data_IF_594745292321
#
_entry.id   IF_594745292321
#
_cell.length_a   1.000
_cell.length_b   1.000
_cell.length_c   1.000
_cell.angle_alpha   90.00
_cell.angle_beta   90.00
_cell.angle_gamma   90.00
#
_symmetry.space_group_name_H-M   'P 1'
#
loop_
_entity.id
_entity.type
_entity.pdbx_description
1 polymer ?
#
# COMPACT_ATOMS: atom_id res chain seq x y z
N UNK A 1 -24.69 -18.45 -21.16
CA UNK A 1 -24.21 -17.22 -19.84
C UNK A 1 -23.71 -18.38 -18.57
N UNK A 2 -24.75 -19.43 -17.78
CA UNK A 2 -23.98 -20.20 -16.41
C UNK A 2 -22.91 -20.58 -16.75
N UNK A 3 -22.32 -21.32 -17.96
CA UNK A 3 -20.74 -21.62 -18.30
C UNK A 3 -19.60 -20.74 -18.02
N UNK A 4 -20.07 -19.58 -18.59
CA UNK A 4 -19.31 -18.54 -18.64
C UNK A 4 -18.70 -18.40 -16.97
N UNK A 5 -19.91 -17.74 -16.33
CA UNK A 5 -20.19 -16.97 -15.12
C UNK A 5 -19.14 -18.43 -14.21
N UNK A 6 -19.46 -19.62 -14.67
CA UNK A 6 -18.58 -20.60 -13.97
C UNK A 6 -17.22 -20.62 -14.06
N UNK A 7 -16.96 -20.32 -15.18
CA UNK A 7 -15.24 -20.15 -16.06
C UNK A 7 -15.05 -19.20 -15.46
N UNK A 8 -15.13 -17.77 -14.90
CA UNK A 8 -14.73 -16.47 -15.16
C UNK A 8 -14.69 -16.94 -13.24
N UNK A 9 -15.51 -17.58 -12.24
CA UNK A 9 -15.19 -17.79 -10.54
C UNK A 9 -14.09 -19.52 -10.52
N UNK A 10 -13.84 -19.84 -11.54
CA UNK A 10 -12.77 -20.87 -11.22
C UNK A 10 -11.39 -20.38 -11.14
N UNK A 11 -10.74 -21.75 -10.46
CA UNK A 11 -9.26 -21.63 -10.32
C UNK A 11 -8.64 -21.92 -11.13
N UNK A 12 -9.20 -22.47 -12.50
CA UNK A 12 -8.48 -22.78 -14.10
C UNK A 12 -8.31 -20.93 -14.59
N UNK A 13 -9.15 -20.30 -14.13
CA UNK A 13 -8.70 -18.60 -14.60
C UNK A 13 -7.95 -18.37 -13.74
N UNK A 14 -8.35 -17.91 -12.02
CA UNK A 14 -7.46 -17.52 -11.20
C UNK A 14 -5.59 -18.00 -11.43
N UNK A 15 -5.17 -19.14 -11.95
CA UNK A 15 -3.76 -19.73 -12.33
C UNK A 15 -3.14 -18.52 -13.27
N UNK A 16 -3.74 -18.93 -14.38
CA UNK A 16 -3.05 -17.83 -15.28
C UNK A 16 -3.04 -16.24 -14.92
N UNK A 17 -3.87 -15.83 -14.52
CA UNK A 17 -4.04 -14.42 -13.51
C UNK A 17 -2.99 -14.13 -12.96
N UNK A 18 -3.25 -15.35 -11.99
CA UNK A 18 -1.36 -15.19 -10.71
C UNK A 18 -0.37 -15.02 -11.39
N UNK A 19 0.13 -16.32 -12.30
CA UNK A 19 1.25 -16.32 -12.77
C UNK A 19 1.41 -15.09 -13.96
N UNK A 20 1.17 -14.39 -14.88
CA UNK A 20 0.90 -13.21 -14.89
C UNK A 20 1.16 -11.81 -14.24
N UNK A 21 0.45 -12.03 -13.49
CA UNK A 21 0.62 -10.95 -12.55
C UNK A 21 1.85 -11.08 -11.86
N UNK A 22 2.50 -12.27 -11.29
CA UNK A 22 3.75 -12.75 -11.03
C UNK A 22 4.90 -12.63 -11.62
N UNK A 23 4.68 -12.58 -13.44
CA UNK A 23 5.59 -12.69 -14.25
C UNK A 23 5.69 -11.21 -14.64
N UNK A 24 4.90 -10.37 -14.06
CA UNK A 24 4.54 -8.58 -14.09
C UNK A 24 5.55 -7.88 -13.19
N UNK A 25 5.22 -8.74 -12.05
CA UNK A 25 5.85 -7.81 -11.25
C UNK A 25 7.63 -8.20 -10.74
N UNK A 26 7.77 -9.29 -11.23
CA UNK A 26 9.33 -9.89 -12.16
C UNK A 26 9.91 -9.04 -12.47
N UNK A 27 9.06 -8.87 -13.97
CA UNK A 27 9.89 -8.00 -15.18
C UNK A 27 9.71 -6.74 -14.25
N UNK A 28 8.77 -6.13 -13.71
CA UNK A 28 8.80 -4.39 -13.44
C UNK A 28 10.00 -4.75 -12.25
N UNK A 29 9.99 -5.31 -11.09
CA UNK A 29 11.61 -5.29 -10.55
C UNK A 29 12.80 -5.27 -11.27
N UNK A 30 12.59 -5.79 -11.72
CA UNK A 30 14.30 -6.13 -13.07
C UNK A 30 13.59 -4.85 -13.97
N UNK A 31 12.71 -4.55 -14.30
CA UNK A 31 13.33 -2.74 -15.16
C UNK A 31 13.68 -1.75 -13.96
N UNK A 32 13.04 -2.01 -12.97
CA UNK A 32 13.41 -0.87 -11.59
C UNK A 32 14.89 -1.07 -11.04
N UNK A 33 15.46 -2.02 -10.95
CA UNK A 33 16.51 -2.59 -10.94
C UNK A 33 17.46 -2.25 -11.82
N UNK A 34 17.80 -2.32 -12.87
CA UNK A 34 18.45 -1.76 -14.39
C UNK A 34 18.31 -0.77 -14.64
N UNK A 35 17.01 0.24 -14.88
CA UNK A 35 16.80 1.66 -15.43
C UNK A 35 16.34 2.23 -14.32
N UNK A 36 15.39 3.01 -13.50
CA UNK A 36 14.60 2.96 -13.24
C UNK A 36 13.48 3.07 -12.10
N UNK A 37 12.88 3.59 -11.20
CA UNK A 37 11.42 2.95 -10.51
C UNK A 37 10.10 3.70 -11.55
N UNK A 38 10.75 4.94 -11.84
CA UNK A 38 9.68 6.12 -12.92
C UNK A 38 9.72 4.83 -14.12
N UNK A 39 10.74 4.25 -14.59
CA UNK A 39 10.04 3.85 -15.88
C UNK A 39 9.75 2.59 -15.52
N UNK A 40 9.61 1.55 -14.36
CA UNK A 40 9.00 0.80 -14.21
C UNK A 40 7.63 1.17 -13.55
N UNK A 41 7.55 2.01 -13.17
CA UNK A 41 6.18 2.81 -12.58
C UNK A 41 5.54 3.16 -13.98
N UNK A 42 6.04 3.61 -14.86
CA UNK A 42 5.06 4.17 -16.08
C UNK A 42 4.81 3.08 -17.30
N UNK A 43 5.58 1.51 -17.36
CA UNK A 43 5.27 1.12 -18.27
C UNK A 43 4.78 -0.47 -17.69
N UNK A 44 4.74 -0.52 -16.42
CA UNK A 44 4.28 -1.69 -15.68
C UNK A 44 3.17 -1.39 -14.88
N UNK A 45 3.45 -0.64 -13.41
CA UNK A 45 2.74 -0.90 -12.17
C UNK A 45 0.91 0.36 -12.72
N UNK A 46 1.71 0.99 -13.14
CA UNK A 46 0.40 2.29 -13.79
C UNK A 46 0.02 2.22 -14.91
N UNK A 47 0.12 1.33 -15.75
CA UNK A 47 0.06 1.45 -17.39
C UNK A 47 -1.32 0.56 -16.94
N UNK A 48 -2.14 0.66 -18.26
CA UNK A 48 -3.43 0.28 -18.13
C UNK A 48 -3.90 -1.35 -18.61
N UNK A 49 -2.65 -1.82 -18.92
CA UNK A 49 -3.08 -3.22 -19.07
C UNK A 49 -3.08 -4.35 -17.44
N UNK A 50 -2.10 -3.20 -16.52
CA UNK A 50 -1.60 -3.62 -15.40
C UNK A 50 -3.07 -3.14 -14.54
N UNK A 51 -3.77 -1.98 -14.54
CA UNK A 51 -4.84 -1.99 -14.10
C UNK A 51 -6.22 -2.93 -14.20
N UNK A 52 -6.48 -3.54 -15.66
CA UNK A 52 -6.90 -4.36 -16.10
C UNK A 52 -6.73 -5.83 -15.73
N UNK A 53 -5.52 -6.08 -15.72
CA UNK A 53 -5.20 -7.59 -14.67
C UNK A 53 -5.55 -7.56 -13.11
N UNK A 54 -5.31 -6.66 -12.55
CA UNK A 54 -5.70 -6.64 -11.51
C UNK A 54 -7.39 -6.31 -11.26
N UNK A 55 -8.36 -5.85 -12.01
CA UNK A 55 -9.55 -6.05 -12.27
C UNK A 55 -10.51 -7.28 -12.56
N UNK A 56 -9.15 -7.86 -13.37
CA UNK A 56 -9.94 -9.43 -14.05
C UNK A 56 -9.62 -10.79 -12.39
N UNK A 57 -8.49 -10.29 -11.99
CA UNK A 57 -7.80 -11.29 -10.50
C UNK A 57 -9.04 -10.45 -9.61
N UNK A 58 -9.38 -9.25 -9.46
CA UNK A 58 -10.47 -8.85 -8.19
C UNK A 58 -12.04 -9.68 -8.98
N UNK A 59 -12.15 -9.63 -9.75
CA UNK A 59 -13.54 -9.88 -10.80
C UNK A 59 -13.44 -11.31 -10.22
N UNK A 60 -12.39 -11.93 -10.58
CA UNK A 60 -12.45 -13.78 -10.49
C UNK A 60 -12.61 -13.87 -9.28
N UNK A 61 -11.91 -13.33 -8.39
CA UNK A 61 -11.68 -13.40 -6.66
C UNK A 61 -13.31 -12.86 -6.22
N UNK A 62 -14.21 -12.54 -6.51
CA UNK A 62 -15.61 -12.06 -6.08
C UNK A 62 -16.42 -12.65 -6.47
N UNK A 63 -16.57 -13.25 -7.46
CA UNK A 63 -17.26 -14.02 -8.56
C UNK A 63 -17.18 -15.43 -7.33
N UNK A 64 -15.81 -16.20 -7.71
CA UNK A 64 -15.36 -17.32 -6.79
C UNK A 64 -16.34 -17.44 -5.53
N UNK A 65 -16.51 -16.23 -4.79
CA UNK A 65 -16.97 -15.99 -3.62
C UNK A 65 -18.25 -16.32 -3.28
N UNK A 66 -19.11 -15.61 -4.36
CA UNK A 66 -19.89 -15.43 -4.77
C UNK A 66 -21.13 -16.69 -5.24
N UNK A 67 -20.66 -17.46 -6.16
CA UNK A 67 -21.08 -18.80 -6.68
C UNK A 67 -21.35 -19.52 -5.15
N UNK A 68 -20.39 -19.35 -4.04
CA UNK A 68 -20.18 -20.15 -2.92
C UNK A 68 -21.74 -20.08 -1.85
N UNK A 69 -22.13 -18.97 -2.04
CA UNK A 69 -24.07 -18.22 -1.45
C UNK A 69 -24.45 -19.80 -1.30
N UNK A 70 -25.08 -20.31 -0.46
CA UNK A 70 -25.10 -19.50 0.86
C UNK A 70 -23.67 -20.30 1.52
N UNK A 71 -23.26 -19.40 2.67
CA UNK A 71 -21.94 -19.80 3.17
C UNK A 71 -22.11 -20.54 4.52
N UNK A 72 -21.58 -21.52 4.49
CA UNK A 72 -21.34 -22.51 5.43
C UNK A 72 -20.44 -22.06 6.99
N UNK A 73 -20.42 -22.45 7.75
CA UNK A 73 -20.03 -21.66 8.78
C UNK A 73 -18.32 -22.39 9.24
N UNK A 74 -18.33 -23.43 8.74
CA UNK A 74 -16.64 -23.73 8.05
C UNK A 74 -16.39 -22.40 6.99
N UNK A 75 -17.09 -22.17 6.23
CA UNK A 75 -16.46 -21.38 4.64
C UNK A 75 -16.16 -19.72 5.64
N UNK A 76 -16.44 -20.14 6.96
CA UNK A 76 -16.48 -18.13 7.22
C UNK A 76 -14.75 -17.35 6.61
N UNK A 77 -13.58 -18.46 7.01
CA UNK A 77 -12.47 -18.32 7.35
C UNK A 77 -12.13 -17.89 5.42
N UNK A 78 -13.28 -18.59 4.58
CA UNK A 78 -12.64 -18.14 3.23
C UNK A 78 -12.91 -16.90 2.89
N UNK A 79 -14.37 -16.76 3.49
CA UNK A 79 -15.32 -15.58 3.19
C UNK A 79 -14.37 -14.21 3.53
N UNK A 80 -13.97 -14.01 4.64
CA UNK A 80 -13.13 -13.00 5.07
C UNK A 80 -12.00 -13.04 4.89
N UNK A 81 -11.28 -14.21 4.02
CA UNK A 81 -9.86 -14.11 3.37
C UNK A 81 -10.22 -13.10 1.86
N UNK A 82 -10.90 -13.77 1.15
CA UNK A 82 -11.56 -13.47 0.03
C UNK A 82 -12.04 -11.98 0.28
N UNK A 83 -12.81 -11.72 1.37
CA UNK A 83 -12.96 -10.04 1.56
C UNK A 83 -12.05 -9.15 1.30
N UNK A 84 -10.79 -9.59 1.96
CA UNK A 84 -9.41 -8.62 2.51
C UNK A 84 -8.68 -9.06 1.18
N UNK A 85 -8.79 -9.73 -0.15
CA UNK A 85 -8.29 -9.84 -1.23
C UNK A 85 -8.89 -8.90 -2.33
N UNK A 86 -10.47 -8.38 -1.96
CA UNK A 86 -10.95 -7.67 -2.85
C UNK A 86 -10.55 -6.42 -1.95
N UNK A 87 -10.30 -5.76 -1.04
CA UNK A 87 -10.02 -4.62 -0.40
C UNK A 87 -8.41 -4.44 -0.80
N UNK A 88 -7.58 -5.29 -0.90
CA UNK A 88 -6.56 -5.17 -1.06
C UNK A 88 -6.40 -4.46 -2.58
N UNK A 89 -7.47 -5.75 -3.73
CA UNK A 89 -6.97 -5.18 -5.24
C UNK A 89 -7.87 -3.86 -5.10
N UNK A 90 -9.12 -3.62 -4.68
CA UNK A 90 -9.49 -2.17 -4.85
C UNK A 90 -8.92 -0.99 -4.34
N UNK A 91 -8.03 -1.29 -3.25
CA UNK A 91 -7.40 -0.15 -2.46
C UNK A 91 -6.31 0.09 -3.69
N UNK A 92 -5.42 -0.89 -4.22
CA UNK A 92 -4.69 -0.95 -5.15
C UNK A 92 -4.83 -0.35 -6.69
N UNK A 93 -6.24 -0.45 -7.13
CA UNK A 93 -6.55 0.00 -8.68
C UNK A 93 -7.14 1.19 -8.24
N UNK A 94 -7.87 1.70 -7.27
CA UNK A 94 -7.87 3.08 -6.52
C UNK A 94 -6.55 3.72 -6.36
N UNK A 95 -5.84 3.46 -5.94
CA UNK A 95 -4.07 3.91 -6.14
C UNK A 95 -3.74 3.94 -7.31
N UNK A 96 -3.94 3.22 -8.26
CA UNK A 96 -3.47 3.56 -9.47
C UNK A 96 -4.27 4.45 -10.34
N UNK A 97 -5.86 4.64 -9.86
CA UNK A 97 -6.37 5.93 -10.50
C UNK A 97 -6.08 7.10 -10.01
N UNK A 98 -6.07 7.53 -9.26
CA UNK A 98 -5.88 8.42 -8.62
C UNK A 98 -4.45 9.02 -7.46
N UNK A 99 -4.03 7.95 -7.58
CA UNK A 99 -2.97 8.40 -6.44
C UNK A 99 -1.62 9.39 -7.38
N UNK A 100 -0.88 9.98 -6.21
CA UNK A 100 -0.18 11.03 -6.62
C UNK A 100 1.26 11.18 -6.13
N UNK A 101 2.55 10.66 -7.09
CA UNK A 101 3.64 10.37 -6.61
C UNK A 101 4.41 11.51 -7.26
N UNK A 102 4.73 11.82 -6.91
CA UNK A 102 6.12 13.57 -7.45
C UNK A 102 7.51 14.07 -6.58
N UNK A 103 8.07 15.10 -6.81
CA UNK A 103 8.94 15.54 -6.25
C UNK A 103 8.47 16.74 -6.02
N UNK A 104 8.27 17.19 -5.11
CA UNK A 104 8.91 18.66 -4.61
C UNK A 104 10.12 19.68 -4.12
N UNK A 105 10.77 19.88 -4.98
CA UNK A 105 11.88 21.30 -4.94
C UNK A 105 11.82 21.87 -4.21
N UNK A 106 12.89 22.66 -3.40
CA UNK A 106 12.57 23.64 -2.29
C UNK A 106 13.89 24.31 -1.87
N UNK A 107 14.36 25.48 -2.77
CA UNK A 107 15.61 25.85 -1.78
C UNK A 107 15.20 26.64 -0.52
N UNK A 108 16.10 27.24 0.64
CA UNK A 108 15.51 27.68 1.29
C UNK A 108 15.26 29.11 1.41
N UNK A 109 14.68 29.67 2.05
CA UNK A 109 13.60 30.53 2.04
C UNK A 109 12.61 30.96 0.63
N UNK A 110 12.52 29.79 0.09
CA UNK A 110 11.82 29.68 -1.04
C UNK A 110 10.15 29.01 -1.00
N UNK A 111 9.29 29.42 -1.37
CA UNK A 111 8.04 28.47 -1.10
C UNK A 111 7.48 27.73 -2.67
N UNK A 112 6.91 26.97 -2.82
CA UNK A 112 6.42 26.39 -3.95
C UNK A 112 4.93 25.37 -3.71
N UNK A 113 4.18 25.16 -4.17
CA UNK A 113 2.61 24.13 -4.11
C UNK A 113 3.48 23.14 -5.01
N UNK A 114 4.45 23.26 -6.25
CA UNK A 114 4.26 23.02 -7.49
C UNK A 114 4.95 21.33 -7.12
N UNK A 115 4.32 20.36 -7.37
CA UNK A 115 5.14 19.04 -7.33
C UNK A 115 5.29 18.58 -8.83
N UNK A 116 6.35 18.08 -9.31
CA UNK A 116 6.95 17.58 -10.26
C UNK A 116 6.24 15.77 -10.31
N UNK A 117 5.65 15.52 -11.13
CA UNK A 117 4.92 14.20 -11.10
C UNK A 117 6.06 13.31 -11.90
N UNK A 118 6.43 12.18 -11.07
CA UNK A 118 7.09 11.07 -11.55
C UNK A 118 7.29 9.95 -12.72
N UNK A 119 5.99 9.96 -12.83
CA UNK A 119 5.61 9.20 -14.02
C UNK A 119 5.57 10.19 -15.25
N UNK A 120 5.13 11.06 -15.42
CA UNK A 120 4.41 12.04 -16.42
C UNK A 120 5.73 13.69 -16.44
N UNK A 121 5.84 14.19 -17.33
CA UNK A 121 6.13 15.65 -17.39
C UNK A 121 5.30 16.67 -16.88
N UNK A 122 4.54 16.25 -16.49
CA UNK A 122 3.43 17.45 -15.75
C UNK A 122 3.61 17.63 -14.09
N UNK A 123 3.01 18.80 -13.89
CA UNK A 123 3.14 19.35 -12.69
C UNK A 123 1.49 19.28 -11.67
N UNK A 124 1.15 18.96 -10.46
CA UNK A 124 0.38 18.76 -9.80
C UNK A 124 0.60 19.93 -8.61
N UNK A 125 -0.49 20.38 -8.78
CA UNK A 125 -0.42 21.73 -7.68
C UNK A 125 -1.56 20.83 -6.12
N UNK A 126 -0.10 20.91 -5.15
CA UNK A 126 -0.49 20.47 -3.55
C UNK A 126 -1.63 21.62 -3.02
N UNK A 127 -2.52 21.06 -2.66
CA UNK A 127 -3.31 22.49 -1.70
C UNK A 127 -3.36 23.45 -0.80
N UNK A 128 -1.80 23.56 -0.64
CA UNK A 128 -1.31 24.06 0.76
C UNK A 128 0.01 24.85 -0.02
N UNK A 129 0.50 25.29 0.37
CA UNK A 129 2.29 26.10 -0.01
C UNK A 129 2.56 25.60 1.20
N UNK A 130 3.99 25.41 0.61
CA UNK A 130 5.10 24.60 1.21
C UNK A 130 6.44 25.65 1.44
N UNK A 131 7.10 26.29 2.18
CA UNK A 131 7.50 27.16 2.38
C UNK A 131 8.97 26.56 2.92
N UNK A 132 10.65 26.30 2.47
CA UNK A 132 11.89 25.80 3.66
C UNK A 132 12.14 26.85 3.98
N UNK A 133 12.41 26.95 5.65
CA UNK A 133 12.78 27.75 6.44
C UNK A 133 14.41 27.49 6.56
N UNK A 134 14.45 26.25 7.02
CA UNK A 134 15.67 26.07 7.30
C UNK A 134 16.13 24.32 6.84
N UNK A 135 17.15 24.16 6.36
CA UNK A 135 17.73 22.76 5.74
C UNK A 135 18.66 22.20 6.78
N UNK A 136 19.10 21.14 7.86
CA UNK A 136 20.05 21.05 8.16
C UNK A 136 20.53 19.61 8.59
N UNK A 137 22.11 19.25 8.58
CA UNK A 137 22.66 18.24 8.56
C UNK A 137 22.87 17.67 9.82
N UNK A 138 22.35 16.74 10.27
CA UNK A 138 22.91 15.66 11.22
C UNK A 138 24.08 15.14 11.87
N UNK A 139 25.12 15.58 12.25
CA UNK A 139 26.73 14.71 11.92
C UNK A 139 26.37 14.00 13.70
N UNK A 140 27.53 12.84 13.29
CA UNK A 140 27.63 12.13 14.44
C UNK A 140 28.91 13.11 15.17
N UNK A 141 28.81 13.48 16.78
CA UNK A 141 29.76 14.21 17.32
C UNK A 141 31.36 13.60 17.06
N UNK A 142 31.11 11.64 17.24
CA UNK A 142 32.07 11.01 17.45
C UNK A 142 32.73 10.48 16.03
N UNK A 143 32.26 10.59 15.43
CA UNK A 143 32.81 10.15 14.06
C UNK A 143 32.72 10.85 12.65
N UNK A 144 32.08 12.19 13.15
CA UNK A 144 31.59 12.98 11.66
C UNK A 144 30.70 12.26 10.49
N UNK A 145 30.28 11.39 11.05
CA UNK A 145 29.39 10.29 9.82
C UNK A 145 27.85 11.07 10.12
N UNK A 146 27.73 11.61 8.65
CA UNK A 146 25.95 11.88 8.35
C UNK A 146 24.92 11.23 9.54
N UNK A 147 24.14 11.53 10.25
CA UNK A 147 23.29 10.55 10.91
C UNK A 147 22.41 10.73 10.43
N UNK A 148 21.70 12.34 9.74
CA UNK A 148 20.31 12.63 9.82
C UNK A 148 20.57 13.53 8.68
N UNK A 149 19.32 14.14 8.78
CA UNK A 149 19.25 15.41 8.05
C UNK A 149 17.50 16.08 7.81
N UNK A 150 17.23 16.74 8.12
CA UNK A 150 15.99 17.82 8.70
C UNK A 150 16.18 18.95 7.68
N UNK A 151 14.35 19.11 7.92
CA UNK A 151 13.85 20.89 6.49
C UNK A 151 12.61 20.93 7.75
N UNK A 152 12.99 22.22 8.32
CA UNK A 152 11.68 22.89 8.90
C UNK A 152 10.90 23.78 7.76
N UNK A 153 10.00 23.74 7.70
CA UNK A 153 8.69 23.78 6.63
C UNK A 153 7.75 24.79 7.23
N UNK A 154 7.10 25.53 6.55
CA UNK A 154 6.21 26.30 6.98
C UNK A 154 4.84 26.20 6.29
N UNK A 155 4.00 25.53 6.75
CA UNK A 155 2.43 25.57 5.84
C UNK A 155 1.55 26.43 6.62
N UNK A 156 0.85 27.28 6.27
CA UNK A 156 -0.59 28.08 7.25
C UNK A 156 -0.26 28.40 8.15
N UNK A 157 1.33 29.41 8.30
CA UNK A 157 2.10 29.97 9.00
C UNK A 157 2.37 29.01 10.62
N UNK A 158 2.42 27.63 9.81
CA UNK A 158 3.07 26.54 11.64
C UNK A 158 4.65 25.92 10.95
N UNK A 159 4.93 25.89 12.00
CA UNK A 159 6.49 25.39 11.37
C UNK A 159 6.34 23.67 11.56
N UNK A 160 6.87 23.06 10.93
CA UNK A 160 6.88 21.54 10.61
C UNK A 160 8.50 20.80 10.45
N UNK A 161 8.63 20.39 10.99
CA UNK A 161 9.87 19.64 10.98
C UNK A 161 10.11 18.71 10.27
N UNK A 162 10.13 17.74 8.95
CA UNK A 162 10.52 16.86 8.27
C UNK A 162 11.59 16.27 8.35
N UNK A 163 12.16 14.71 8.43
CA UNK A 163 13.14 14.12 8.80
C UNK A 163 13.30 12.92 7.70
N UNK A 164 13.91 11.98 7.90
CA UNK A 164 14.65 11.05 6.85
C UNK A 164 13.09 10.13 7.30
N UNK A 165 12.70 9.82 8.68
CA UNK A 165 11.53 8.69 8.52
C UNK A 165 10.85 9.48 9.43
N UNK A 166 10.08 10.47 9.33
CA UNK A 166 9.29 11.00 9.83
C UNK A 166 8.89 12.13 9.18
N UNK A 167 7.77 11.71 8.34
CA UNK A 167 7.03 12.27 7.07
C UNK A 167 6.32 13.19 7.94
N UNK A 168 5.60 14.65 7.18
CA UNK A 168 4.78 15.23 7.26
C UNK A 168 3.60 14.71 6.55
N UNK A 169 2.34 14.89 7.33
CA UNK A 169 1.25 13.78 7.01
C UNK A 169 0.53 15.68 6.96
N UNK A 170 -0.16 15.73 5.77
CA UNK A 170 -1.23 16.90 5.97
C UNK A 170 -2.30 16.88 4.42
N UNK A 171 -3.38 17.08 5.22
CA UNK A 171 -4.53 16.91 3.83
C UNK A 171 -4.28 15.51 2.94
N UNK A 172 -3.85 14.36 3.48
CA UNK A 172 -4.32 13.27 3.35
C UNK A 172 -2.69 12.95 2.09
N UNK A 173 -1.88 13.99 1.99
CA UNK A 173 -0.50 13.91 1.11
C UNK A 173 0.42 13.69 2.41
N UNK A 174 1.70 13.06 2.26
CA UNK A 174 2.98 12.37 3.04
C UNK A 174 3.75 12.93 1.90
N UNK A 175 4.85 14.32 2.59
CA UNK A 175 6.05 14.44 2.46
C UNK A 175 7.15 14.17 3.32
N UNK A 176 7.89 13.23 2.19
CA UNK A 176 9.14 12.79 2.66
C UNK A 176 10.48 13.60 2.50
N UNK A 177 11.27 13.77 3.38
CA UNK A 177 12.54 14.13 3.24
C UNK A 177 13.51 12.83 2.57
N UNK A 178 13.78 13.14 0.77
CA UNK A 178 13.86 12.29 -0.19
C UNK A 178 15.93 12.44 -0.29
N UNK A 179 15.99 13.45 -0.54
CA UNK A 179 17.17 13.81 -1.07
C UNK A 179 17.73 15.81 -0.32
N UNK A 180 18.85 16.22 -1.03
CA UNK A 180 19.11 17.36 -0.58
C UNK A 180 20.25 17.92 -1.63
N UNK A 181 20.81 18.84 -1.52
CA UNK A 181 21.93 19.40 -2.64
C UNK A 181 21.99 20.47 -1.55
N UNK A 182 23.15 20.49 -1.52
CA UNK A 182 23.94 21.50 -0.66
C UNK A 182 24.32 23.06 -1.72
N UNK A 183 24.03 23.91 -1.19
CA UNK A 183 24.48 25.20 -2.12
C UNK A 183 25.17 26.06 -1.14
N UNK A 184 26.11 26.70 -1.00
CA UNK A 184 26.40 27.81 -0.17
C UNK A 184 26.46 28.55 -0.50
N UNK A 185 26.48 29.47 -1.69
CA UNK A 185 26.26 30.20 -2.39
C UNK A 185 24.99 31.13 -1.89
N UNK A 186 23.83 30.00 -2.43
CA UNK A 186 22.27 30.30 -2.62
C UNK A 186 21.15 29.85 -2.01
N UNK A 187 21.70 28.76 -0.47
CA UNK A 187 21.19 28.47 0.10
C UNK A 187 20.81 26.63 -0.25
N UNK A 188 20.72 26.03 0.69
CA UNK A 188 20.53 24.54 0.76
C UNK A 188 19.17 24.36 -0.01
N UNK A 189 18.92 23.40 -0.79
CA UNK A 189 18.32 22.20 -1.42
C UNK A 189 17.54 21.38 -0.90
N UNK A 190 16.15 21.56 -0.56
CA UNK A 190 15.70 20.34 0.19
C UNK A 190 15.04 19.49 -0.87
N UNK A 191 14.74 18.17 -1.27
CA UNK A 191 14.14 17.30 -2.29
C UNK A 191 12.99 16.70 -1.33
N UNK A 192 11.86 16.67 -1.25
CA UNK A 192 10.67 15.82 -1.30
C UNK A 192 9.80 14.99 -1.72
N UNK A 193 9.96 13.77 -1.45
CA UNK A 193 9.12 12.87 -2.51
C UNK A 193 7.41 13.09 -1.35
N UNK A 194 6.61 13.66 -2.67
CA UNK A 194 5.19 13.41 -2.03
C UNK A 194 4.37 12.77 -3.03
N UNK A 195 3.70 11.85 -1.35
CA UNK A 195 2.85 10.82 -2.06
C UNK A 195 1.22 11.19 -1.85
N UNK A 196 0.32 10.21 -2.15
CA UNK A 196 -1.21 10.71 -2.20
C UNK A 196 -1.65 9.40 -2.41
N UNK A 197 -2.11 8.26 -1.31
CA UNK A 197 -2.48 7.19 -1.58
C UNK A 197 -4.01 7.14 -1.07
N UNK A 198 -4.85 7.16 -1.63
CA UNK A 198 -6.04 7.05 -1.57
C UNK A 198 -6.30 5.76 -1.42
N UNK A 199 -5.83 4.98 -1.72
CA UNK A 199 -6.34 3.31 -1.49
C UNK A 199 -5.40 2.55 -0.21
N UNK A 200 -4.61 2.91 0.24
CA UNK A 200 -3.69 3.07 1.54
C UNK A 200 -4.80 2.00 2.68
N UNK A 201 -5.59 2.77 2.80
CA UNK A 201 -6.68 2.65 4.27
C UNK A 201 -7.69 1.14 3.71
N UNK A 202 -7.94 0.76 2.86
CA UNK A 202 -8.69 -0.15 1.96
C UNK A 202 -7.71 -1.07 2.37
N UNK A 203 -6.55 -0.97 1.61
CA UNK A 203 -5.40 -2.42 1.43
C UNK A 203 -4.81 -2.78 3.13
N UNK A 204 -4.64 -1.90 4.00
CA UNK A 204 -4.65 -2.18 5.21
C UNK A 204 -5.95 -2.53 5.88
N UNK A 205 -6.81 -2.45 6.13
CA UNK A 205 -8.06 -3.13 6.34
C UNK A 205 -8.38 -4.82 5.34
N UNK A 206 -7.49 -4.69 4.13
CA UNK A 206 -7.68 -6.38 3.47
C UNK A 206 -6.77 -6.83 3.87
N UNK A 207 -5.81 -6.42 4.80
CA UNK A 207 -4.59 -7.44 4.65
C UNK A 207 -5.07 -7.50 6.28
N UNK A 208 -5.54 -7.05 6.97
CA UNK A 208 -5.88 -7.19 8.27
C UNK A 208 -6.99 -8.28 8.22
N UNK A 209 -7.99 -8.04 7.22
CA UNK A 209 -8.95 -9.28 7.01
C UNK A 209 -8.39 -10.48 6.09
N UNK A 210 -7.37 -10.59 5.41
CA UNK A 210 -6.56 -12.02 5.48
C UNK A 210 -6.16 -12.59 6.27
N UNK A 211 -5.43 -11.48 7.14
CA UNK A 211 -4.47 -12.37 8.35
C UNK A 211 -5.84 -13.30 9.14
N UNK A 212 -6.81 -12.38 9.58
CA UNK A 212 -7.89 -13.10 10.48
C UNK A 212 -8.64 -14.51 9.55
N UNK A 213 -8.86 -14.36 8.36
CA UNK A 213 -9.78 -14.92 7.57
C UNK A 213 -8.74 -16.24 7.41
N UNK A 214 -7.42 -15.96 7.77
CA UNK A 214 -6.30 -17.29 7.00
C UNK A 214 -6.34 -18.16 8.82
N UNK A 215 -5.90 -17.28 9.88
CA UNK A 215 -6.27 -17.90 11.06
C UNK A 215 -7.36 -18.55 11.71
N UNK A 216 -8.59 -18.27 10.76
CA UNK A 216 -9.98 -18.74 11.34
C UNK A 216 -10.13 -20.20 10.32
N UNK A 217 -9.70 -19.39 9.16
CA UNK A 217 -10.18 -21.06 8.04
C UNK A 217 -8.52 -22.06 8.95
N UNK A 218 -7.44 -22.05 9.65
CA UNK A 218 -6.42 -22.65 10.12
C UNK A 218 -7.36 -23.38 11.13
N UNK A 219 -7.66 -22.54 11.98
CA UNK A 219 -8.79 -22.80 13.70
C UNK A 219 -9.78 -24.05 13.16
N UNK A 220 -10.95 -24.05 12.09
CA UNK A 220 -11.67 -24.39 11.48
C UNK A 220 -11.22 -26.33 11.48
N UNK A 221 -9.93 -26.08 9.89
CA UNK A 221 -9.38 -27.14 9.70
C UNK A 221 -8.77 -28.28 10.34
N UNK A 222 -8.24 -27.50 11.72
CA UNK A 222 -7.43 -28.37 12.67
C UNK A 222 -8.01 -28.91 13.62
N UNK A 223 -9.02 -29.28 13.55
CA UNK A 223 -10.23 -29.26 14.00
C UNK A 223 -9.55 -29.13 16.17
N UNK A 224 -9.37 -27.73 16.47
CA UNK A 224 -9.26 -27.29 17.71
C UNK A 224 -9.87 -27.01 18.32
N UNK A 225 -11.13 -26.36 17.70
CA UNK A 225 -12.59 -25.92 18.23
C UNK A 225 -13.40 -27.69 18.23
N UNK A 226 -12.90 -28.76 17.73
CA UNK A 226 -13.68 -30.30 18.23
C UNK A 226 -13.34 -30.70 19.28
N UNK A 227 -12.12 -30.48 19.71
CA UNK A 227 -11.00 -30.81 20.68
C UNK A 227 -11.33 -30.01 22.16
N UNK A 228 -11.27 -28.41 22.24
CA UNK A 228 -11.90 -27.70 23.01
C UNK A 228 -13.62 -27.65 23.17
N UNK A 229 -14.47 -28.17 22.71
CA UNK A 229 -15.98 -28.13 23.08
C UNK A 229 -15.98 -29.57 23.23
N UNK A 230 -15.63 -30.85 22.75
CA UNK A 230 -15.40 -32.01 23.26
C UNK A 230 -15.36 -31.72 24.66
N UNK A 231 -13.75 -31.03 25.17
CA UNK A 231 -13.36 -31.07 26.40
C UNK A 231 -14.20 -30.46 27.55
N UNK A 232 -15.07 -29.45 27.04
CA UNK A 232 -15.58 -28.87 27.60
C UNK A 232 -16.82 -29.31 28.52
N UNK A 233 -17.92 -30.25 27.47
CA UNK A 233 -18.88 -30.90 27.21
C UNK A 233 -18.37 -32.31 28.34
N UNK A 234 -17.36 -32.72 28.18
CA UNK A 234 -16.83 -34.03 29.07
C UNK A 234 -16.94 -33.15 30.44
N UNK A 235 -16.43 -32.31 30.76
CA UNK A 235 -16.14 -31.74 32.22
C UNK A 235 -17.82 -30.97 33.05
N UNK A 236 -18.78 -30.55 32.25
CA UNK A 236 -19.84 -30.15 32.60
C UNK A 236 -20.24 -31.77 33.04
N UNK A 237 -20.26 -32.81 31.68
CA UNK A 237 -21.26 -34.19 32.27
C UNK A 237 -20.13 -34.89 33.11
N UNK A 238 -19.04 -34.68 33.53
CA UNK A 238 -18.71 -35.05 34.79
C UNK A 238 -18.88 -34.27 36.22
N UNK A 239 -18.89 -32.95 36.38
CA UNK A 239 -19.73 -32.39 37.69
C UNK A 239 -21.26 -32.11 37.88
N UNK A 240 -21.80 -32.92 36.37
CA UNK A 240 -23.30 -33.33 36.70
C UNK A 240 -23.53 -34.35 37.40
N UNK A 241 -22.74 -35.61 37.12
CA UNK A 241 -22.43 -37.39 37.88
C UNK A 241 -21.96 -37.45 38.95
N UNK A 242 -21.48 -36.04 39.69
CA UNK A 242 -20.87 -36.21 41.19
C UNK A 242 -21.95 -35.31 42.01
#
# INVERSE_FOLDING_TARGET
MKKIYAYCASIKLAIPLMLLLTCAMIVGTLIESKYSTEIAQKYIYYHPWFIVLNVCIALNIFLATVIRYPFKKHQTGFVITHLGLLFIFGGSVTTQLSGIDGVLVLRENTRSNVVELRTEKETFLLPFIVSLKQFGLKEDHSSGALMDYESVVEIHGKNYTIRMNEPLKMNGFYLYQSSYQLDPKQGDISIFSVGYDPGRSAQYFGSLFLVLGMVIMYWFKTGIFNVLTHKTTREENVEVAA
#
